data_IF_946776244551
#
_entry.id   IF_946776244551
#
_cell.length_a   1.000
_cell.length_b   1.000
_cell.length_c   1.000
_cell.angle_alpha   90.00
_cell.angle_beta   90.00
_cell.angle_gamma   90.00
#
_symmetry.space_group_name_H-M   'P 1'
#
loop_
_entity.id
_entity.type
_entity.pdbx_description
1 polymer ?
#
# COMPACT_ATOMS: atom_id res chain seq x y z
N UNK A 1 -2.08 -11.37 33.31
CA UNK A 1 -0.60 -11.09 33.57
C UNK A 1 -0.30 -10.32 32.28
N UNK A 2 0.97 -9.94 32.37
CA UNK A 2 1.74 -9.38 31.12
C UNK A 2 1.89 -10.68 30.16
N UNK A 3 1.55 -10.23 29.10
CA UNK A 3 2.11 -10.85 27.85
C UNK A 3 3.16 -11.18 27.48
N UNK A 4 3.65 -12.23 26.41
CA UNK A 4 5.08 -12.40 26.34
C UNK A 4 4.62 -12.08 24.46
N UNK A 5 5.20 -10.58 23.88
CA UNK A 5 5.24 -10.45 22.67
C UNK A 5 6.67 -10.79 21.89
N UNK A 6 6.64 -11.34 20.97
CA UNK A 6 7.67 -11.82 20.02
C UNK A 6 7.46 -11.41 18.87
N UNK A 7 7.87 -10.88 18.11
CA UNK A 7 7.81 -9.52 16.67
C UNK A 7 9.38 -10.48 15.86
N UNK A 8 8.89 -11.17 14.99
CA UNK A 8 9.90 -11.50 13.53
C UNK A 8 9.60 -10.32 12.61
N UNK A 9 10.73 -9.25 12.43
CA UNK A 9 10.79 -8.37 11.55
C UNK A 9 12.05 -8.19 11.17
N UNK A 10 12.03 -7.08 9.85
CA UNK A 10 12.85 -6.62 9.30
C UNK A 10 13.13 -5.10 9.31
N UNK A 11 14.43 -4.80 9.83
CA UNK A 11 14.82 -3.12 10.26
C UNK A 11 13.90 -2.30 9.26
N UNK A 12 14.00 -2.40 7.63
CA UNK A 12 13.57 -1.55 6.95
C UNK A 12 12.14 -1.42 6.09
N UNK A 13 11.10 -2.39 6.98
CA UNK A 13 10.07 -3.23 6.30
C UNK A 13 8.83 -1.77 7.53
N UNK A 14 8.34 -1.05 6.41
CA UNK A 14 6.86 -0.11 6.86
C UNK A 14 6.12 -0.72 7.42
N UNK A 15 5.52 -2.01 7.51
CA UNK A 15 4.76 -2.68 8.17
C UNK A 15 4.88 -3.44 9.43
N UNK A 16 6.58 -3.26 9.76
CA UNK A 16 7.20 -3.70 11.08
C UNK A 16 6.83 -2.47 12.01
N UNK A 17 7.80 -1.54 11.39
CA UNK A 17 7.31 -0.54 12.12
C UNK A 17 6.34 0.14 12.75
N UNK A 18 4.78 -0.23 11.73
CA UNK A 18 3.90 0.09 12.22
C UNK A 18 3.52 -0.80 13.12
N UNK A 19 4.16 -1.95 13.39
CA UNK A 19 3.30 -2.84 14.51
C UNK A 19 4.19 -2.34 15.87
N UNK A 20 5.50 -2.22 15.58
CA UNK A 20 6.63 -1.50 16.43
C UNK A 20 6.16 -0.55 17.47
N UNK A 21 5.29 0.60 16.32
CA UNK A 21 4.88 1.90 16.76
C UNK A 21 3.83 1.70 17.59
N UNK A 22 3.15 0.69 17.15
CA UNK A 22 1.94 0.70 17.67
C UNK A 22 1.94 -0.09 19.36
N UNK A 23 3.26 -1.11 19.92
CA UNK A 23 3.63 -1.27 20.92
C UNK A 23 4.34 -0.56 21.85
N UNK A 24 5.22 0.43 20.96
CA UNK A 24 5.29 1.86 21.44
C UNK A 24 4.53 2.97 22.72
N UNK A 25 3.51 2.73 21.27
CA UNK A 25 2.15 3.98 21.83
C UNK A 25 1.34 3.01 22.91
N UNK A 26 1.44 1.60 23.35
CA UNK A 26 0.50 1.22 24.43
C UNK A 26 1.23 0.52 25.52
N UNK A 27 2.52 1.14 25.32
CA UNK A 27 3.53 0.57 26.16
C UNK A 27 3.72 -0.84 27.01
N UNK A 28 3.72 -1.63 25.33
CA UNK A 28 3.86 -3.16 25.38
C UNK A 28 5.24 -3.65 25.41
N UNK A 29 5.96 -4.28 25.83
CA UNK A 29 7.48 -5.23 25.61
C UNK A 29 7.14 -5.89 24.86
N UNK A 30 8.02 -6.25 24.21
CA UNK A 30 8.00 -7.27 22.96
C UNK A 30 9.71 -7.55 22.85
N UNK A 31 9.63 -8.97 22.33
CA UNK A 31 11.05 -9.19 21.81
C UNK A 31 11.34 -9.23 20.29
N UNK A 32 12.15 -8.84 19.89
CA UNK A 32 12.66 -8.41 18.44
C UNK A 32 13.39 -9.05 17.64
N UNK A 33 12.99 -10.12 16.74
CA UNK A 33 13.92 -10.93 16.08
C UNK A 33 13.93 -10.43 14.43
N UNK A 34 15.14 -10.22 14.75
CA UNK A 34 15.72 -9.81 12.50
C UNK A 34 15.89 -10.76 12.08
N UNK A 35 14.85 -11.14 10.88
CA UNK A 35 14.55 -12.00 10.23
C UNK A 35 15.63 -12.17 8.96
N UNK A 36 16.73 -11.60 8.73
CA UNK A 36 17.96 -10.87 7.98
C UNK A 36 18.37 -12.36 8.29
N UNK A 37 18.45 -12.49 9.72
CA UNK A 37 19.38 -13.84 10.23
C UNK A 37 18.74 -14.85 9.74
N UNK A 38 18.86 -16.15 9.21
CA UNK A 38 18.64 -17.33 8.65
C UNK A 38 18.10 -18.05 9.81
N UNK A 39 18.81 -18.34 11.29
CA UNK A 39 17.86 -18.81 12.18
C UNK A 39 16.38 -18.25 12.79
N UNK A 40 16.25 -16.88 12.26
CA UNK A 40 15.32 -16.39 13.15
C UNK A 40 14.14 -16.55 12.01
N UNK A 41 14.36 -16.22 10.86
CA UNK A 41 13.46 -16.66 9.88
C UNK A 41 12.93 -18.29 9.67
N UNK A 42 13.85 -18.91 10.10
CA UNK A 42 13.15 -20.57 10.04
C UNK A 42 12.33 -20.49 10.94
N UNK A 43 13.11 -20.24 12.48
CA UNK A 43 12.12 -19.51 13.46
C UNK A 43 10.57 -19.39 13.34
N UNK A 44 10.60 -18.17 12.28
CA UNK A 44 9.52 -17.31 12.33
C UNK A 44 8.49 -18.04 11.07
N UNK A 45 9.23 -19.02 10.27
CA UNK A 45 8.56 -20.07 9.21
C UNK A 45 7.76 -21.16 10.22
N UNK A 46 8.71 -22.00 10.95
CA UNK A 46 8.12 -22.80 11.44
C UNK A 46 7.17 -23.19 12.30
N UNK A 47 6.98 -21.45 13.01
CA UNK A 47 6.07 -21.47 14.13
C UNK A 47 4.45 -20.53 13.05
N UNK A 48 4.70 -20.27 11.89
CA UNK A 48 3.83 -19.34 11.44
C UNK A 48 3.02 -19.53 9.89
N UNK A 49 4.03 -20.37 9.58
CA UNK A 49 3.93 -20.97 7.96
C UNK A 49 3.65 -19.88 7.15
N UNK A 50 4.60 -18.97 7.37
CA UNK A 50 4.55 -17.21 6.66
C UNK A 50 6.19 -17.08 6.07
N UNK A 51 5.96 -16.55 5.01
CA UNK A 51 7.37 -15.98 4.58
C UNK A 51 7.34 -14.71 4.94
N UNK A 52 6.10 -13.91 4.96
CA UNK A 52 6.36 -12.56 4.94
C UNK A 52 6.55 -11.90 6.22
N UNK A 53 6.78 -10.49 6.43
CA UNK A 53 6.99 -9.95 8.00
C UNK A 53 5.92 -8.38 7.64
N UNK A 54 5.47 -8.14 9.24
CA UNK A 54 5.83 -8.73 10.48
C UNK A 54 4.88 -10.27 10.65
N UNK A 55 5.42 -10.96 11.89
CA UNK A 55 4.83 -12.20 12.31
C UNK A 55 4.93 -11.61 13.38
N UNK A 56 4.01 -11.57 14.54
CA UNK A 56 3.66 -11.50 16.07
C UNK A 56 3.18 -12.59 16.43
N UNK A 57 4.28 -13.25 17.77
CA UNK A 57 3.30 -14.20 18.39
C UNK A 57 3.40 -13.61 20.06
N UNK A 58 2.24 -14.07 20.32
CA UNK A 58 1.58 -13.54 21.28
C UNK A 58 1.09 -14.78 22.10
N UNK A 59 1.85 -14.74 23.60
CA UNK A 59 1.72 -16.33 24.44
C UNK A 59 2.07 -17.36 24.17
N UNK A 60 3.31 -17.67 22.89
CA UNK A 60 3.37 -18.80 21.86
C UNK A 60 2.57 -19.66 21.62
N UNK A 61 1.36 -18.71 21.52
CA UNK A 61 0.26 -19.71 20.73
C UNK A 61 -0.49 -18.92 19.63
N UNK A 62 -1.02 -17.53 20.08
CA UNK A 62 -1.44 -16.46 19.05
C UNK A 62 -0.41 -15.43 18.10
N UNK A 63 -0.87 -16.00 16.68
CA UNK A 63 -0.28 -15.33 15.84
C UNK A 63 -0.77 -14.10 14.95
N UNK A 64 -0.21 -12.76 15.14
CA UNK A 64 -1.01 -12.11 13.69
C UNK A 64 0.25 -12.09 12.86
N UNK A 65 -0.07 -11.88 11.71
CA UNK A 65 0.61 -11.84 10.49
C UNK A 65 0.25 -10.22 9.43
N UNK A 66 1.32 -9.45 9.17
CA UNK A 66 1.25 -8.11 8.82
C UNK A 66 0.78 -7.51 9.94
N UNK A 67 0.66 -6.39 10.04
CA UNK A 67 0.22 -5.20 10.69
C UNK A 67 -1.65 -4.84 11.08
N UNK A 68 -1.72 -6.30 11.38
CA UNK A 68 -3.32 -5.84 11.59
C UNK A 68 -2.99 -5.60 13.15
N UNK A 69 -3.23 -4.38 13.31
CA UNK A 69 -3.14 -3.69 14.32
C UNK A 69 -4.93 -4.09 15.26
N UNK A 70 -5.97 -3.79 14.74
CA UNK A 70 -7.39 -4.30 14.99
C UNK A 70 -7.17 -5.77 16.30
N UNK A 71 -6.16 -6.83 15.52
CA UNK A 71 -5.94 -8.09 16.00
C UNK A 71 -4.90 -8.25 16.97
N UNK A 72 -4.07 -7.11 16.84
CA UNK A 72 -2.73 -7.00 18.30
C UNK A 72 -3.79 -6.51 19.01
N UNK A 73 -4.67 -5.07 18.79
CA UNK A 73 -5.54 -4.90 19.88
C UNK A 73 -6.43 -5.58 20.45
N UNK A 74 -7.38 -6.47 19.84
CA UNK A 74 -8.36 -7.89 20.47
C UNK A 74 -7.21 -8.36 21.66
N UNK A 75 -5.93 -8.73 21.24
CA UNK A 75 -5.38 -10.25 21.53
C UNK A 75 -4.49 -9.45 22.88
N UNK A 76 -3.62 -8.40 23.06
CA UNK A 76 -2.53 -7.62 24.02
C UNK A 76 -3.59 -6.59 24.87
N UNK A 77 -4.43 -6.17 24.36
CA UNK A 77 -5.25 -5.19 25.36
C UNK A 77 -6.68 -5.71 25.52
N UNK A 78 -7.02 -6.73 25.43
CA UNK A 78 -8.79 -7.33 25.57
C UNK A 78 -9.97 -6.48 24.77
N UNK A 79 -10.86 -7.27 24.37
CA UNK A 79 -12.03 -6.62 23.76
C UNK A 79 -12.85 -5.63 24.27
N UNK A 80 -12.11 -5.65 26.17
CA UNK A 80 -12.39 -3.95 27.28
C UNK A 80 -11.46 -2.91 27.39
N UNK A 81 -10.07 -3.34 26.57
CA UNK A 81 -8.79 -2.84 26.30
C UNK A 81 -8.81 -2.06 25.48
N UNK A 82 -9.43 -2.24 24.25
CA UNK A 82 -9.74 -1.01 23.53
C UNK A 82 -9.98 0.30 24.40
N UNK A 83 -9.18 1.23 24.12
CA UNK A 83 -10.00 2.76 25.26
C UNK A 83 -11.11 2.59 24.24
N UNK A 84 -11.97 2.38 23.97
CA UNK A 84 -13.55 2.64 23.69
C UNK A 84 -13.13 4.21 24.33
N UNK A 85 -12.48 4.78 23.26
CA UNK A 85 -13.24 5.97 23.21
C UNK A 85 -14.25 6.04 22.41
N UNK A 86 -15.36 6.44 23.31
CA UNK A 86 -16.73 6.11 22.96
C UNK A 86 -16.72 7.12 21.06
N UNK A 87 -17.25 5.85 20.61
CA UNK A 87 -17.02 6.88 19.15
C UNK A 87 -17.31 8.48 18.88
N UNK A 88 -16.19 8.73 18.62
CA UNK A 88 -15.98 10.33 18.29
C UNK A 88 -17.18 10.66 17.29
N UNK A 89 -17.75 11.03 17.78
CA UNK A 89 -18.90 11.65 17.36
C UNK A 89 -17.98 13.75 16.68
N UNK A 90 -17.72 13.95 15.61
CA UNK A 90 -16.96 14.81 15.65
C UNK A 90 -17.33 15.88 14.86
N UNK A 91 -17.62 17.05 14.56
CA UNK A 91 -18.00 17.88 13.75
C UNK A 91 -16.87 18.48 13.21
N UNK A 92 -16.53 18.40 11.99
CA UNK A 92 -15.37 18.85 11.45
C UNK A 92 -15.77 20.15 10.03
N UNK A 93 -14.66 21.32 9.56
CA UNK A 93 -15.14 21.82 8.60
C UNK A 93 -15.23 21.13 7.00
N UNK A 94 -13.67 20.67 7.01
CA UNK A 94 -13.09 19.37 6.30
C UNK A 94 -12.63 18.42 7.08
N UNK A 95 -13.00 17.09 6.26
CA UNK A 95 -11.91 15.89 6.50
C UNK A 95 -11.32 15.61 5.08
N UNK A 96 -10.11 15.39 5.35
CA UNK A 96 -9.37 14.55 4.44
C UNK A 96 -8.77 13.20 4.46
N UNK A 97 -9.33 12.39 3.38
CA UNK A 97 -9.90 10.78 3.91
C UNK A 97 -8.61 10.25 2.84
N UNK A 98 -7.23 9.68 3.95
CA UNK A 98 -6.14 9.46 3.13
C UNK A 98 -4.95 10.49 3.74
N UNK A 99 -3.97 9.70 4.10
CA UNK A 99 -2.33 10.47 5.00
C UNK A 99 -1.36 10.05 3.98
N UNK A 100 -1.70 9.95 2.84
CA UNK A 100 -0.65 9.49 1.73
C UNK A 100 -0.36 11.55 0.98
N UNK A 101 0.42 10.94 -0.43
CA UNK A 101 1.35 12.13 -0.82
C UNK A 101 0.35 13.08 -1.69
N UNK A 102 -0.88 12.87 -1.24
CA UNK A 102 -1.73 14.32 -1.78
C UNK A 102 -2.43 14.52 -0.36
N UNK A 103 -2.93 13.33 0.56
CA UNK A 103 -3.57 14.29 1.67
C UNK A 103 -2.95 15.04 2.72
N UNK A 104 -1.84 14.45 3.30
CA UNK A 104 -0.87 15.00 3.92
C UNK A 104 -0.42 16.51 3.51
N UNK A 105 -0.34 17.22 2.29
CA UNK A 105 0.33 17.99 2.03
C UNK A 105 -1.55 19.32 1.96
N UNK A 106 -2.39 18.35 1.80
CA UNK A 106 -3.94 19.09 2.00
C UNK A 106 -3.88 19.26 3.38
N UNK A 107 -3.79 18.34 4.55
CA UNK A 107 -3.73 18.91 5.74
C UNK A 107 -2.66 19.74 5.85
N UNK A 108 -1.75 19.85 5.67
CA UNK A 108 -0.53 21.02 5.82
C UNK A 108 -1.08 22.67 5.20
N UNK A 109 -1.97 22.62 4.53
CA UNK A 109 -2.49 23.38 3.93
C UNK A 109 -3.70 24.17 4.77
N UNK A 110 -3.92 22.93 5.02
CA UNK A 110 -5.38 23.61 5.96
C UNK A 110 -5.00 23.91 7.13
N UNK A 111 -4.24 23.41 8.03
CA UNK A 111 -3.99 23.50 9.26
C UNK A 111 -3.11 25.46 9.00
N UNK A 112 -2.23 25.89 7.71
CA UNK A 112 -1.81 27.14 7.58
C UNK A 112 -3.27 27.53 7.44
N UNK A 113 -3.76 27.63 7.17
CA UNK A 113 -5.44 28.35 6.71
C UNK A 113 -6.38 28.30 7.95
N UNK A 114 -5.77 27.88 8.79
CA UNK A 114 -6.64 27.56 10.39
C UNK A 114 -7.82 26.83 10.29
N UNK A 115 -8.23 26.18 9.38
CA UNK A 115 -9.93 25.39 9.31
C UNK A 115 -9.54 24.20 10.55
N UNK A 116 -10.64 23.86 10.68
CA UNK A 116 -11.02 22.99 11.72
C UNK A 116 -11.00 21.57 10.54
N UNK A 117 -9.76 20.57 10.82
CA UNK A 117 -9.50 19.87 10.00
C UNK A 117 -9.23 18.58 10.51
N UNK A 118 -10.09 17.14 10.11
CA UNK A 118 -9.22 16.32 10.85
C UNK A 118 -8.65 15.64 9.29
N UNK A 119 -7.76 14.70 9.96
CA UNK A 119 -7.24 13.78 8.87
C UNK A 119 -7.44 12.05 9.12
N UNK A 120 -8.42 11.20 8.44
CA UNK A 120 -8.46 9.75 8.13
C UNK A 120 -7.14 9.28 7.51
N UNK A 121 -6.78 8.28 8.47
CA UNK A 121 -5.69 7.58 7.08
C UNK A 121 -5.23 6.67 7.95
N UNK A 122 -5.50 5.07 8.29
CA UNK A 122 -4.96 4.09 8.14
C UNK A 122 -3.36 3.84 8.33
N UNK A 123 -2.67 4.04 7.77
CA UNK A 123 -1.32 4.44 7.26
C UNK A 123 -0.66 5.95 6.81
N UNK A 124 0.10 6.45 7.62
CA UNK A 124 0.33 7.96 7.49
C UNK A 124 1.78 7.40 6.39
N UNK A 125 1.81 7.94 5.22
CA UNK A 125 2.47 7.64 4.24
C UNK A 125 2.21 7.43 3.39
N UNK A 126 1.00 6.12 3.52
CA UNK A 126 0.42 5.49 2.42
C UNK A 126 1.42 4.31 1.63
N UNK A 127 1.14 4.22 0.20
CA UNK A 127 1.95 3.55 -0.27
C UNK A 127 3.09 4.01 -1.00
N UNK A 128 3.79 5.30 -0.37
CA UNK A 128 4.69 5.75 -0.80
C UNK A 128 5.95 5.17 0.17
N UNK A 129 5.39 5.07 1.65
CA UNK A 129 6.46 3.95 2.37
C UNK A 129 6.64 2.87 2.11
N UNK A 130 6.40 2.06 0.42
CA UNK A 130 6.48 0.83 0.35
C UNK A 130 8.09 0.95 -0.84
N UNK A 131 8.11 2.16 -0.93
CA UNK A 131 9.45 2.49 -1.91
C UNK A 131 10.70 2.97 -1.41
N UNK A 132 11.73 1.72 -1.52
CA UNK A 132 12.92 1.91 -0.67
C UNK A 132 13.62 3.07 -1.01
N UNK A 133 13.86 3.55 -2.10
CA UNK A 133 14.33 4.99 -2.72
C UNK A 133 13.41 5.24 -3.49
N UNK A 134 13.51 6.75 -3.20
CA UNK A 134 12.42 7.54 -4.56
C UNK A 134 13.59 8.69 -5.48
N UNK A 135 14.04 8.08 -6.55
CA UNK A 135 14.82 8.84 -7.26
C UNK A 135 14.28 10.36 -8.14
N UNK A 136 12.47 10.62 -7.77
CA UNK A 136 12.35 11.30 -9.12
C UNK A 136 11.30 12.23 -8.13
N UNK A 137 11.78 12.38 -6.97
CA UNK A 137 11.08 13.59 -6.15
C UNK A 137 11.57 14.80 -6.67
N UNK A 138 11.34 16.12 -7.23
CA UNK A 138 11.54 17.37 -6.91
C UNK A 138 12.56 17.98 -6.09
N UNK A 139 13.97 18.41 -5.94
CA UNK A 139 14.62 18.92 -4.67
C UNK A 139 14.72 17.78 -4.31
N UNK A 140 15.08 16.71 -3.66
CA UNK A 140 14.82 15.69 -3.35
C UNK A 140 15.66 14.61 -3.75
N UNK A 141 16.93 14.14 -3.96
CA UNK A 141 17.61 13.24 -5.02
C UNK A 141 17.52 11.90 -3.54
N UNK A 142 16.95 10.55 -4.32
CA UNK A 142 17.45 9.28 -3.23
C UNK A 142 16.98 9.21 -2.23
N UNK A 143 15.77 9.24 -1.45
CA UNK A 143 15.81 9.60 -0.56
C UNK A 143 14.40 8.09 0.05
N UNK A 144 14.34 7.75 1.02
CA UNK A 144 13.93 6.57 1.28
C UNK A 144 12.08 7.41 1.46
N UNK A 145 11.50 6.03 1.17
CA UNK A 145 9.88 6.77 0.78
C UNK A 145 9.23 6.94 2.40
N UNK A 146 9.64 6.23 3.53
CA UNK A 146 9.16 6.14 4.61
C UNK A 146 9.62 7.60 5.25
N UNK A 147 11.16 8.19 4.74
CA UNK A 147 11.56 9.06 5.33
C UNK A 147 11.07 10.79 4.70
N UNK A 148 10.86 10.19 3.15
CA UNK A 148 10.37 10.92 2.85
C UNK A 148 8.62 11.66 3.17
N UNK A 149 7.81 10.80 3.47
CA UNK A 149 6.31 10.74 4.02
C UNK A 149 6.67 11.26 5.25
N UNK A 150 7.22 10.39 6.09
CA UNK A 150 7.74 11.04 7.94
C UNK A 150 7.28 12.77 7.45
N UNK A 151 8.67 13.04 6.72
CA UNK A 151 8.96 14.31 6.80
C UNK A 151 7.01 15.47 6.78
N UNK A 152 6.78 15.20 5.80
CA UNK A 152 5.74 15.64 5.43
C UNK A 152 4.48 15.85 6.31
N UNK A 153 4.31 14.32 7.29
CA UNK A 153 3.19 14.04 8.06
C UNK A 153 4.05 15.03 9.49
N UNK A 154 5.27 15.54 9.65
CA UNK A 154 5.57 15.83 10.63
C UNK A 154 5.25 17.27 10.43
N UNK A 155 5.58 17.80 9.29
CA UNK A 155 5.34 19.62 8.92
C UNK A 155 3.88 19.38 8.68
N UNK A 156 2.79 18.64 8.52
CA UNK A 156 1.28 18.75 9.09
C UNK A 156 1.31 18.99 9.89
N UNK A 157 0.84 17.99 11.11
CA UNK A 157 1.53 17.60 12.06
C UNK A 157 1.56 19.26 12.49
N UNK A 158 2.52 20.13 12.61
CA UNK A 158 2.81 21.23 13.05
C UNK A 158 2.10 22.35 13.16
N UNK A 159 0.95 22.03 12.26
CA UNK A 159 -0.20 23.40 11.98
C UNK A 159 -0.97 23.14 12.61
N UNK A 160 -1.11 21.54 13.66
CA UNK A 160 -2.00 21.85 14.44
C UNK A 160 -3.34 20.96 14.02
N UNK A 161 -3.61 20.71 12.92
CA UNK A 161 -4.24 19.13 12.12
C UNK A 161 -4.14 18.15 13.15
N UNK A 162 -5.96 17.95 13.04
CA UNK A 162 -5.47 16.52 14.00
C UNK A 162 -6.06 14.97 12.68
N UNK A 163 -4.78 14.07 13.70
CA UNK A 163 -5.08 12.82 12.80
C UNK A 163 -6.04 11.52 13.50
N UNK A 164 -6.72 11.00 12.50
CA UNK A 164 -7.46 10.06 12.89
C UNK A 164 -7.04 8.66 12.40
N UNK A 165 -5.70 7.49 13.14
CA UNK A 165 -5.80 6.49 12.57
C UNK A 165 -6.74 5.37 12.54
N UNK A 166 -6.95 5.76 11.45
CA UNK A 166 -8.42 4.80 11.05
C UNK A 166 -8.94 4.42 9.83
N UNK A 167 -9.85 4.16 9.26
CA UNK A 167 -9.87 3.78 7.38
C UNK A 167 -11.79 4.30 7.30
N UNK A 168 -11.81 5.25 6.88
CA UNK A 168 -13.13 5.42 6.58
C UNK A 168 -13.61 4.38 5.17
N UNK A 169 -14.83 3.96 5.60
CA UNK A 169 -15.57 2.83 5.18
C UNK A 169 -16.92 2.91 4.70
N UNK A 170 -17.64 4.17 5.09
CA UNK A 170 -18.31 4.21 4.80
C UNK A 170 -18.89 5.77 3.98
N UNK A 171 -19.63 6.99 3.24
CA UNK A 171 -19.77 8.05 3.05
C UNK A 171 -20.96 8.52 2.45
N UNK A 172 -21.66 9.23 3.39
CA UNK A 172 -22.89 9.44 2.36
C UNK A 172 -23.27 11.40 2.84
N UNK A 173 -23.80 11.97 1.70
CA UNK A 173 -24.17 13.19 2.14
C UNK A 173 -25.56 13.69 2.00
N UNK A 174 -25.79 14.29 3.52
CA UNK A 174 -27.18 14.47 3.72
C UNK A 174 -27.38 15.81 4.60
N UNK A 175 -28.57 16.66 4.48
CA UNK A 175 -28.68 17.93 4.40
C UNK A 175 -27.61 18.80 4.25
N UNK A 176 -26.68 18.77 3.18
CA UNK A 176 -25.63 19.63 3.13
C UNK A 176 -23.91 19.40 3.79
N UNK A 177 -24.15 18.49 4.71
CA UNK A 177 -22.94 17.90 5.32
C UNK A 177 -22.58 16.37 5.18
N UNK A 178 -21.48 16.01 5.00
CA UNK A 178 -20.79 14.52 4.79
C UNK A 178 -20.99 14.29 5.83
N UNK A 179 -21.70 12.63 6.09
CA UNK A 179 -21.46 11.97 7.15
C UNK A 179 -20.33 10.55 6.84
N UNK A 180 -19.53 10.47 7.68
CA UNK A 180 -18.26 9.25 7.26
C UNK A 180 -18.22 8.46 8.42
N UNK A 181 -18.22 7.20 8.36
CA UNK A 181 -17.86 6.09 9.13
C UNK A 181 -17.15 5.49 8.84
N UNK A 182 -15.80 4.85 9.99
CA UNK A 182 -14.85 4.27 9.89
C UNK A 182 -15.12 3.26 10.49
N UNK A 183 -14.11 2.42 10.24
CA UNK A 183 -14.02 1.14 10.48
C UNK A 183 -14.05 0.54 12.22
N UNK A 184 -13.66 1.46 12.79
CA UNK A 184 -13.52 1.36 14.71
C UNK A 184 -14.80 1.89 14.94
N UNK A 185 -15.71 2.04 14.24
CA UNK A 185 -17.03 2.64 14.47
C UNK A 185 -17.19 4.29 14.90
N UNK A 186 -16.35 5.27 14.54
CA UNK A 186 -15.99 6.73 14.71
C UNK A 186 -17.40 7.14 13.17
N UNK A 187 -17.92 7.85 14.19
CA UNK A 187 -18.72 9.02 13.08
C UNK A 187 -18.58 10.30 13.18
N UNK A 188 -18.05 11.02 12.11
CA UNK A 188 -17.55 11.65 11.78
C UNK A 188 -18.51 12.60 10.76
N UNK A 189 -18.63 13.59 10.62
CA UNK A 189 -19.50 14.88 9.82
C UNK A 189 -18.88 15.70 9.62
N UNK A 190 -18.52 16.52 8.56
CA UNK A 190 -17.58 17.35 7.21
C UNK A 190 -18.59 17.95 6.16
N UNK A 191 -18.20 19.83 6.42
CA UNK A 191 -19.14 20.74 5.58
C UNK A 191 -18.71 20.37 4.31
N UNK A 192 -16.76 20.15 3.97
CA UNK A 192 -16.17 19.66 2.51
C UNK A 192 -15.52 18.33 2.98
N UNK A 193 -15.40 17.36 2.31
CA UNK A 193 -14.48 16.33 2.00
C UNK A 193 -13.54 16.33 0.70
N UNK A 194 -12.16 15.97 1.67
CA UNK A 194 -10.53 15.70 0.31
C UNK A 194 -11.10 13.87 0.45
N UNK A 195 -11.12 13.59 -1.10
CA UNK A 195 -10.71 11.87 -0.98
C UNK A 195 -8.92 12.00 -1.68
N UNK A 196 -8.35 11.54 -0.64
CA UNK A 196 -6.92 11.19 -0.98
C UNK A 196 -6.36 10.32 -0.45
N UNK A 197 -7.31 8.89 -0.70
CA UNK A 197 -7.43 7.18 -0.27
C UNK A 197 -6.27 6.90 -1.39
N UNK A 198 -5.93 7.61 -2.42
CA UNK A 198 -4.53 6.58 -3.39
C UNK A 198 -5.08 5.41 -4.18
N UNK A 199 -4.47 4.61 -4.43
CA UNK A 199 -4.09 2.87 -4.78
C UNK A 199 -4.14 1.92 -4.18
N UNK A 200 -4.29 0.89 -4.48
CA UNK A 200 -4.02 -0.44 -3.31
C UNK A 200 -3.46 -1.16 -4.39
N UNK A 201 -2.50 -2.26 -4.32
CA UNK A 201 -2.44 -3.29 -5.15
C UNK A 201 -3.17 -4.18 -5.99
N UNK A 202 -3.05 -4.42 -7.06
CA UNK A 202 -3.54 -5.14 -8.12
C UNK A 202 -3.20 -6.66 -8.16
N UNK A 203 -4.59 -7.62 -7.96
CA UNK A 203 -4.37 -9.21 -8.14
C UNK A 203 -4.17 -9.88 -9.56
N UNK A 204 -3.27 -10.54 -9.76
CA UNK A 204 -3.91 -10.99 -11.54
C UNK A 204 -4.91 -11.89 -11.31
N UNK A 205 -5.45 -12.52 -10.31
CA UNK A 205 -6.42 -13.49 -10.74
C UNK A 205 -5.82 -14.42 -10.83
N UNK A 206 -4.26 -14.93 -11.19
CA UNK A 206 -3.92 -16.54 -11.28
C UNK A 206 -3.83 -17.39 -9.97
N UNK A 207 -4.62 -18.26 -10.66
CA UNK A 207 -4.67 -20.03 -9.64
C UNK A 207 -3.60 -19.58 -8.16
N UNK A 208 -4.34 -20.16 -7.59
CA UNK A 208 -3.06 -20.39 -6.21
C UNK A 208 -2.43 -18.89 -5.92
N UNK A 209 -2.71 -17.47 -6.46
CA UNK A 209 -2.52 -16.64 -5.97
C UNK A 209 -2.67 -16.06 -4.58
N UNK A 210 -4.37 -15.68 -3.96
CA UNK A 210 -4.33 -15.73 -3.06
C UNK A 210 -4.54 -16.94 -2.01
N UNK A 211 -4.01 -18.26 -2.32
CA UNK A 211 -3.80 -19.18 -1.50
C UNK A 211 -1.85 -18.75 -0.50
N UNK A 212 -1.40 -18.55 -1.85
CA UNK A 212 0.19 -18.21 -1.48
C UNK A 212 0.33 -16.71 -1.09
N UNK A 213 -0.67 -16.35 -0.93
CA UNK A 213 -0.37 -14.57 -0.55
C UNK A 213 -0.15 -14.90 1.31
N UNK A 214 1.31 -13.88 1.31
CA UNK A 214 2.16 -14.18 2.73
C UNK A 214 2.68 -15.90 2.57
N UNK A 215 2.68 -16.37 1.65
CA UNK A 215 3.59 -17.97 1.57
C UNK A 215 4.34 -18.11 0.39
N UNK A 216 4.80 -16.57 -0.07
CA UNK A 216 5.85 -16.91 -1.66
C UNK A 216 5.07 -16.02 -2.56
N UNK A 217 3.85 -15.37 -2.39
CA UNK A 217 3.28 -14.50 -3.19
C UNK A 217 3.19 -13.30 -2.15
N UNK A 218 4.01 -12.01 -3.03
CA UNK A 218 4.15 -10.85 -2.43
C UNK A 218 3.52 -9.31 -3.30
N UNK A 219 4.03 -8.40 -2.73
CA UNK A 219 3.59 -7.12 -3.40
C UNK A 219 4.12 -6.00 -2.73
N UNK A 220 5.43 -6.09 -1.85
CA UNK A 220 6.53 -5.08 -1.31
C UNK A 220 7.42 -6.15 -1.78
N UNK A 221 8.86 -5.72 -2.26
CA UNK A 221 10.18 -5.95 -2.55
C UNK A 221 10.81 -5.65 -0.81
N UNK A 222 10.43 -4.33 -0.70
CA UNK A 222 11.22 -3.87 0.92
C UNK A 222 10.76 -4.90 1.66
N UNK A 223 9.89 -4.56 1.90
CA UNK A 223 9.34 -5.77 2.87
C UNK A 223 9.81 -7.45 2.57
N UNK A 224 9.79 -8.13 1.80
CA UNK A 224 10.21 -9.45 1.11
C UNK A 224 10.73 -10.18 1.11
N UNK A 225 11.38 -9.18 0.36
CA UNK A 225 12.68 -9.41 -0.98
C UNK A 225 13.83 -9.98 -0.16
N UNK A 226 14.09 -9.38 1.16
CA UNK A 226 15.52 -9.60 1.81
C UNK A 226 14.92 -11.52 2.01
N UNK A 227 13.60 -11.91 2.29
CA UNK A 227 13.76 -13.35 2.80
C UNK A 227 14.07 -14.30 1.46
N UNK A 228 14.28 -13.52 0.36
CA UNK A 228 14.49 -14.41 -1.04
C UNK A 228 15.98 -14.02 -1.44
N UNK A 229 17.00 -13.96 -0.70
CA UNK A 229 18.20 -13.75 -1.29
C UNK A 229 18.77 -15.26 -1.32
N UNK A 230 19.91 -15.43 -2.17
CA UNK A 230 19.79 -16.50 -2.89
C UNK A 230 18.53 -17.71 -3.92
N UNK A 231 17.64 -16.80 -3.89
CA UNK A 231 16.32 -18.15 -4.33
C UNK A 231 16.17 -17.09 -5.65
N UNK A 232 15.29 -18.34 -6.53
CA UNK A 232 14.97 -17.14 -7.77
C UNK A 232 13.36 -17.41 -7.67
N UNK A 233 12.98 -15.88 -8.21
CA UNK A 233 11.60 -15.38 -7.73
C UNK A 233 11.12 -15.15 -9.33
N UNK A 234 9.83 -14.83 -9.17
CA UNK A 234 9.16 -14.49 -10.47
C UNK A 234 8.49 -12.65 -9.72
N UNK A 235 8.88 -11.70 -10.92
CA UNK A 235 8.01 -10.64 -11.47
C UNK A 235 7.19 -10.11 -12.18
N UNK A 236 5.66 -10.39 -11.73
CA UNK A 236 5.02 -10.26 -12.38
C UNK A 236 4.33 -8.72 -12.86
N UNK A 237 4.69 -8.18 -14.14
CA UNK A 237 4.27 -6.80 -14.62
C UNK A 237 5.24 -6.29 -15.57
N UNK A 238 5.04 -5.02 -16.34
CA UNK A 238 5.82 -4.71 -16.97
C UNK A 238 5.99 -3.06 -17.22
N UNK A 239 5.56 -2.34 -15.79
CA UNK A 239 5.33 -0.91 -15.78
C UNK A 239 6.14 -0.41 -14.46
N UNK A 240 6.50 1.00 -14.26
CA UNK A 240 8.09 1.05 -12.94
C UNK A 240 7.76 -0.02 -12.31
N UNK A 241 6.79 -0.15 -11.45
CA UNK A 241 6.82 -0.71 -10.21
C UNK A 241 6.82 -2.20 -10.43
N UNK A 242 6.93 -3.01 -11.82
CA UNK A 242 7.77 -4.27 -11.54
C UNK A 242 8.48 -4.17 -11.74
N UNK A 243 9.53 -3.47 -12.60
CA UNK A 243 11.11 -2.77 -12.91
C UNK A 243 11.76 -2.62 -12.02
N UNK A 244 11.29 -1.66 -11.03
CA UNK A 244 11.74 -1.50 -9.64
C UNK A 244 11.74 -2.40 -9.12
N UNK A 245 10.77 -2.91 -8.51
CA UNK A 245 11.00 -4.55 -7.96
C UNK A 245 12.07 -5.35 -8.29
N UNK A 246 11.91 -5.90 -9.43
CA UNK A 246 12.72 -6.50 -10.19
C UNK A 246 14.44 -5.88 -10.09
N UNK A 247 14.44 -4.65 -9.78
CA UNK A 247 15.80 -3.87 -10.01
C UNK A 247 15.88 -4.69 -7.94
N UNK A 248 15.25 -3.97 -7.20
CA UNK A 248 15.44 -4.81 -5.90
C UNK A 248 15.60 -5.78 -5.96
N UNK A 249 15.02 -7.38 -6.37
CA UNK A 249 15.46 -8.42 -6.12
C UNK A 249 16.57 -8.86 -7.02
N UNK A 250 16.92 -8.25 -7.69
CA UNK A 250 18.04 -8.74 -8.96
C UNK A 250 19.55 -8.06 -7.57
N UNK A 251 19.47 -7.69 -6.62
CA UNK A 251 20.29 -7.41 -5.70
C UNK A 251 20.71 -8.78 -4.50
N UNK A 252 19.68 -9.35 -4.72
CA UNK A 252 19.52 -10.51 -3.45
C UNK A 252 19.18 -11.74 -4.17
N UNK A 253 18.33 -12.16 -5.18
CA UNK A 253 17.99 -13.29 -5.78
C UNK A 253 19.24 -13.50 -6.39
N UNK A 254 18.85 -15.02 -6.46
CA UNK A 254 20.28 -16.01 -7.46
C UNK A 254 19.38 -15.61 -8.96
N UNK A 255 18.25 -15.62 -9.14
CA UNK A 255 17.33 -15.32 -10.37
C UNK A 255 16.28 -14.81 -10.46
N UNK A 256 15.68 -13.67 -11.10
CA UNK A 256 14.59 -13.20 -11.35
C UNK A 256 13.85 -13.19 -12.83
N UNK A 257 12.92 -13.53 -12.68
CA UNK A 257 12.03 -13.43 -14.06
C UNK A 257 10.80 -12.85 -14.00
N UNK A 258 11.16 -12.13 -15.31
CA UNK A 258 10.31 -10.72 -15.21
C UNK A 258 8.85 -11.52 -16.60
N UNK A 259 7.79 -11.64 -16.37
CA UNK A 259 6.76 -12.01 -16.73
C UNK A 259 5.90 -10.74 -17.19
N UNK A 260 5.95 -10.45 -18.85
CA UNK A 260 5.18 -9.67 -19.51
C UNK A 260 4.38 -10.04 -20.18
N UNK A 261 2.78 -9.72 -20.29
CA UNK A 261 2.18 -10.16 -21.00
C UNK A 261 2.33 -9.82 -22.72
N UNK A 262 2.82 -8.26 -23.36
CA UNK A 262 2.75 -7.74 -24.08
C UNK A 262 3.90 -7.29 -24.35
N UNK A 263 4.20 -6.32 -23.79
CA UNK A 263 5.63 -5.06 -23.81
C UNK A 263 6.05 -4.74 -22.88
N UNK A 264 7.32 -4.70 -22.61
CA UNK A 264 7.72 -3.63 -21.55
C UNK A 264 7.19 -2.00 -21.68
N UNK A 265 6.38 -1.22 -20.65
CA UNK A 265 6.20 -0.01 -20.45
C UNK A 265 6.72 0.86 -19.90
N UNK A 266 7.64 0.47 -18.78
CA UNK A 266 8.26 1.16 -17.99
C UNK A 266 9.36 2.03 -18.34
N UNK A 267 10.09 3.11 -17.84
CA UNK A 267 11.02 3.82 -17.61
C UNK A 267 12.20 2.95 -19.13
N UNK A 268 12.58 3.70 -19.81
CA UNK A 268 13.91 3.19 -20.37
C UNK A 268 14.67 2.61 -19.22
N UNK A 269 15.17 4.27 -18.23
CA UNK A 269 16.25 4.11 -17.06
C UNK A 269 16.26 3.03 -16.60
N UNK A 270 15.18 2.26 -16.02
CA UNK A 270 14.73 1.02 -15.49
C UNK A 270 15.32 -0.38 -16.29
N UNK A 271 14.73 0.07 -17.37
CA UNK A 271 14.74 -1.05 -18.31
C UNK A 271 16.29 -1.19 -18.48
N UNK A 272 17.15 -0.18 -18.92
CA UNK A 272 18.54 -0.46 -19.37
C UNK A 272 19.50 -1.05 -17.86
N UNK A 273 18.82 -0.25 -16.74
CA UNK A 273 19.36 -1.06 -15.41
C UNK A 273 19.43 -2.24 -15.42
N UNK A 274 18.27 -2.96 -15.89
CA UNK A 274 17.93 -4.44 -15.74
C UNK A 274 18.66 -4.86 -16.96
N UNK A 275 19.15 -4.82 -17.82
CA UNK A 275 19.38 -5.24 -18.87
C UNK A 275 20.99 -5.57 -18.74
N UNK A 276 21.56 -5.04 -17.83
CA UNK A 276 22.82 -5.13 -17.24
C UNK A 276 22.76 -6.45 -15.93
N UNK A 277 21.91 -6.50 -15.72
CA UNK A 277 22.01 -7.84 -14.26
C UNK A 277 21.99 -9.17 -15.16
N UNK A 278 22.78 -9.77 -14.75
CA UNK A 278 23.39 -11.02 -15.71
C UNK A 278 22.15 -12.06 -15.13
N UNK A 279 21.40 -11.77 -13.53
CA UNK A 279 20.69 -12.40 -13.48
C UNK A 279 19.06 -12.66 -13.48
N UNK A 280 18.72 -11.55 -14.82
CA UNK A 280 17.62 -11.60 -14.90
C UNK A 280 17.19 -11.88 -16.49
N UNK A 281 15.57 -12.74 -16.22
CA UNK A 281 15.58 -13.10 -17.26
C UNK A 281 14.13 -12.38 -17.85
N UNK A 282 13.51 -11.86 -19.00
CA UNK A 282 12.43 -11.54 -19.43
C UNK A 282 11.76 -12.40 -19.99
N UNK A 283 10.56 -13.39 -19.68
CA UNK A 283 9.45 -13.46 -20.69
C UNK A 283 8.05 -12.76 -20.93
N UNK A 284 8.79 -12.21 -22.22
CA UNK A 284 7.70 -11.51 -23.01
C UNK A 284 6.39 -12.46 -23.69
N UNK A 285 5.36 -11.81 -23.72
CA UNK A 285 4.00 -12.84 -24.36
C UNK A 285 3.78 -13.97 -23.20
N UNK A 286 3.81 -13.46 -22.30
CA UNK A 286 3.70 -14.61 -21.46
C UNK A 286 2.55 -14.17 -20.01
N UNK A 287 1.04 -15.16 -19.91
CA UNK A 287 0.94 -14.64 -18.33
C UNK A 287 1.02 -15.78 -17.97
N UNK A 288 0.42 -15.48 -16.34
CA UNK A 288 0.43 -16.41 -15.11
C UNK A 288 -0.81 -16.84 -15.19
N UNK A 289 -0.31 -18.25 -15.24
CA UNK A 289 -1.96 -18.68 -15.02
C UNK A 289 -2.13 -19.68 -13.77
N UNK A 290 -0.90 -19.83 -13.34
CA UNK A 290 -1.08 -20.52 -11.51
C UNK A 290 0.15 -20.25 -11.41
N UNK A 291 0.09 -20.22 -9.62
CA UNK A 291 1.07 -20.03 -9.02
C UNK A 291 0.83 -21.06 -8.35
N UNK A 292 1.83 -22.57 -8.06
CA UNK A 292 1.79 -23.81 -7.56
C UNK A 292 3.04 -24.01 -6.33
N UNK A 293 2.70 -25.11 -5.70
CA UNK A 293 3.95 -25.60 -4.42
C UNK A 293 3.17 -26.41 -3.14
N UNK A 294 3.61 -26.45 -2.32
CA UNK A 294 3.18 -27.44 -1.08
C UNK A 294 2.43 -26.26 0.11
N UNK A 295 3.47 -26.32 1.15
CA UNK A 295 3.18 -25.29 2.24
C UNK A 295 3.56 -23.64 1.65
N UNK A 296 4.73 -23.43 0.67
CA UNK A 296 5.25 -22.34 -0.05
C UNK A 296 4.73 -22.36 -1.65
N UNK A 297 5.20 -21.18 -2.23
CA UNK A 297 5.75 -21.29 -3.73
C UNK A 297 6.60 -22.15 -3.81
N UNK A 298 6.34 -23.18 -4.93
CA UNK A 298 7.46 -23.86 -6.00
C UNK A 298 7.84 -23.47 -7.01
N UNK A 299 6.95 -22.96 -7.65
CA UNK A 299 6.92 -22.25 -8.87
C UNK A 299 5.48 -21.79 -9.91
N UNK A 300 5.87 -20.89 -11.06
CA UNK A 300 4.75 -20.66 -11.67
C UNK A 300 4.63 -21.51 -13.10
N UNK A 301 3.56 -21.56 -13.09
CA UNK A 301 3.00 -21.95 -14.98
C UNK A 301 2.56 -20.32 -15.46
N UNK A 302 3.35 -20.38 -16.61
CA UNK A 302 2.97 -19.81 -18.03
C UNK A 302 2.50 -19.70 -18.90
N UNK A 303 1.02 -19.22 -19.48
CA UNK A 303 0.82 -19.34 -20.59
C UNK A 303 1.43 -18.72 -21.82
N UNK A 304 1.45 -19.30 -22.81
CA UNK A 304 1.85 -18.51 -23.49
C UNK A 304 0.63 -17.73 -24.95
N UNK A 305 0.90 -16.38 -24.66
CA UNK A 305 -0.20 -15.05 -25.13
C UNK A 305 0.26 -15.57 -26.51
N UNK A 306 -0.90 -16.44 -27.73
CA UNK A 306 -0.33 -16.45 -29.42
C UNK A 306 -1.02 -15.12 -29.79
N UNK A 307 0.04 -14.75 -31.01
CA UNK A 307 -0.26 -13.84 -32.09
C UNK A 307 -0.58 -14.93 -33.49
N UNK A 308 -1.63 -14.87 -33.94
CA UNK A 308 -1.97 -15.45 -35.38
C UNK A 308 -2.33 -17.22 -35.33
N UNK A 309 -1.96 -17.59 -36.03
CA UNK A 309 -2.16 -19.16 -36.54
C UNK A 309 -1.81 -20.47 -35.45
N UNK A 310 -1.32 -19.72 -34.17
CA UNK A 310 -0.54 -20.76 -33.44
C UNK A 310 -2.10 -20.78 -32.44
N UNK A 311 -3.27 -20.42 -32.47
CA UNK A 311 -4.72 -21.01 -32.00
C UNK A 311 -4.73 -22.49 -31.92
N UNK A 312 -4.15 -23.12 -33.24
CA UNK A 312 -4.07 -24.49 -33.27
C UNK A 312 -3.66 -25.54 -32.79
N UNK A 313 -2.64 -25.18 -32.24
CA UNK A 313 -1.15 -25.90 -31.16
C UNK A 313 -1.24 -25.81 -30.26
N UNK A 314 -1.65 -26.80 -29.35
CA UNK A 314 -1.98 -26.43 -27.39
C UNK A 314 -1.07 -25.73 -27.17
N UNK A 315 -1.55 -24.63 -26.70
CA UNK A 315 -0.18 -23.63 -26.04
C UNK A 315 -0.06 -24.23 -24.98
N UNK A 316 1.34 -24.23 -24.62
CA UNK A 316 2.63 -24.95 -24.04
C UNK A 316 2.34 -24.41 -22.71
N UNK A 317 2.04 -24.94 -21.50
CA UNK A 317 2.12 -24.70 -20.33
C UNK A 317 3.85 -24.58 -20.20
N UNK A 318 4.38 -23.60 -19.71
CA UNK A 318 5.94 -23.61 -19.07
C UNK A 318 5.63 -23.35 -17.87
N UNK A 319 6.47 -24.29 -17.19
CA UNK A 319 6.59 -24.24 -15.77
C UNK A 319 8.09 -23.61 -14.92
N UNK A 320 8.04 -22.29 -14.27
CA UNK A 320 9.29 -22.18 -14.12
C UNK A 320 9.03 -22.24 -12.31
N UNK A 321 10.20 -22.93 -11.80
CA UNK A 321 10.36 -23.20 -10.01
C UNK A 321 11.20 -21.46 -10.30
N UNK A 322 10.28 -21.12 -8.76
CA UNK A 322 10.83 -20.07 -8.27
C UNK A 322 9.97 -20.49 -6.71
N UNK A 323 10.70 -19.39 -6.21
CA UNK A 323 10.22 -19.72 -4.25
C UNK A 323 9.35 -18.58 -4.01
N UNK A 324 9.29 -17.08 -4.76
CA UNK A 324 8.66 -16.49 -4.67
C UNK A 324 8.02 -15.65 -5.73
N UNK A 325 6.84 -14.79 -6.15
CA UNK A 325 6.36 -14.40 -6.40
C UNK A 325 5.69 -12.64 -6.53
N UNK A 326 6.69 -11.61 -6.74
CA UNK A 326 6.10 -10.43 -6.83
C UNK A 326 5.39 -9.98 -7.82
N UNK A 327 3.97 -9.21 -7.22
CA UNK A 327 2.97 -8.94 -8.05
C UNK A 327 3.34 -7.26 -8.52
N UNK A 328 4.08 -7.16 -9.72
CA UNK A 328 4.26 -5.67 -9.86
C UNK A 328 3.49 -5.29 -11.08
N UNK A 329 1.59 -5.56 -11.25
CA UNK A 329 0.71 -5.64 -12.29
C UNK A 329 0.18 -4.07 -12.27
N UNK A 330 0.34 -3.16 -11.02
CA UNK A 330 -0.04 -2.20 -11.44
C UNK A 330 -1.00 -2.12 -9.95
N UNK A 331 -1.91 -1.19 -10.10
CA UNK A 331 -2.78 -0.67 -8.61
C UNK A 331 -3.68 -0.32 -9.08
N UNK A 332 -5.17 -0.71 -7.71
CA UNK A 332 -6.55 -0.13 -8.17
C UNK A 332 -6.81 1.20 -7.49
N UNK A 333 -7.53 1.82 -7.88
CA UNK A 333 -8.00 2.97 -6.98
C UNK A 333 -8.78 2.73 -5.89
N UNK A 334 -8.38 3.09 -5.19
CA UNK A 334 -8.71 3.49 -3.51
C UNK A 334 -10.76 3.55 -3.08
N UNK A 335 -11.01 3.68 -3.87
CA UNK A 335 -12.25 4.32 -4.24
C UNK A 335 -13.79 3.74 -3.75
N UNK A 336 -13.50 2.99 -3.24
CA UNK A 336 -14.93 1.72 -3.14
C UNK A 336 -16.11 2.27 -2.53
N UNK A 337 -15.43 3.04 -1.35
CA UNK A 337 -16.67 3.86 -0.37
C UNK A 337 -17.05 5.02 -1.16
N UNK A 338 -16.60 5.45 -1.68
CA UNK A 338 -17.16 6.47 -3.06
C UNK A 338 -18.24 6.53 -4.01
N UNK A 339 -18.40 5.22 -3.99
CA UNK A 339 -19.46 4.40 -5.31
C UNK A 339 -20.97 4.93 -4.57
N UNK A 340 -21.29 5.56 -6.40
CA UNK A 340 -23.11 6.16 -5.50
C UNK A 340 -23.02 7.00 -5.49
N UNK A 341 -21.71 7.63 -4.81
CA UNK A 341 -21.43 8.97 -4.22
C UNK A 341 -20.73 10.85 -5.53
N UNK A 342 -20.16 9.60 -6.20
CA UNK A 342 -19.33 10.97 -7.20
C UNK A 342 -19.10 10.14 -8.56
N UNK A 343 -19.15 10.58 -9.55
CA UNK A 343 -18.85 9.90 -10.59
C UNK A 343 -17.46 9.67 -10.78
N UNK A 344 -17.48 8.55 -11.31
CA UNK A 344 -16.19 7.69 -11.65
C UNK A 344 -16.32 6.89 -13.00
N UNK A 345 -14.93 7.13 -13.30
CA UNK A 345 -14.54 6.55 -15.21
C UNK A 345 -14.61 4.89 -14.86
N UNK A 346 -14.47 4.04 -16.23
CA UNK A 346 -14.44 2.93 -16.04
C UNK A 346 -13.22 2.02 -15.26
N UNK A 347 -12.22 2.85 -15.14
CA UNK A 347 -11.24 2.23 -14.36
C UNK A 347 -11.66 2.87 -13.12
N UNK A 348 -12.53 3.45 -12.27
CA UNK A 348 -13.03 3.41 -11.07
C UNK A 348 -12.22 4.25 -10.50
N UNK A 349 -11.41 5.53 -11.44
CA UNK A 349 -11.37 6.82 -10.83
C UNK A 349 -12.07 7.74 -10.53
N UNK A 350 -12.28 8.80 -9.66
CA UNK A 350 -12.94 9.88 -9.32
C UNK A 350 -12.43 11.04 -10.34
N UNK A 351 -13.79 11.39 -11.27
CA UNK A 351 -13.62 12.16 -12.00
C UNK A 351 -13.32 13.33 -11.37
N UNK A 352 -12.14 13.96 -11.67
CA UNK A 352 -12.28 15.66 -11.17
C UNK A 352 -11.80 16.73 -12.47
N UNK A 353 -12.25 17.97 -11.90
CA UNK A 353 -11.96 19.34 -13.24
C UNK A 353 -10.65 19.38 -12.59
N UNK A 354 -9.57 20.63 -12.94
CA UNK A 354 -8.71 21.15 -13.48
C UNK A 354 -8.44 21.70 -11.56
N UNK A 355 -9.12 21.65 -11.30
CA UNK A 355 -9.42 22.69 -9.52
C UNK A 355 -9.68 21.34 -8.28
N UNK A 356 -9.75 19.87 -9.11
CA UNK A 356 -9.27 18.86 -7.95
C UNK A 356 -11.34 18.81 -7.81
N UNK A 357 -12.10 19.60 -7.94
CA UNK A 357 -13.81 19.83 -7.89
C UNK A 357 -14.10 18.19 -8.62
N UNK A 358 -15.21 17.59 -7.53
CA UNK A 358 -15.99 16.62 -8.70
C UNK A 358 -17.36 17.20 -8.75
N UNK A 359 -18.13 16.19 -9.33
CA UNK A 359 -19.21 16.33 -9.51
C UNK A 359 -20.48 17.08 -8.50
N UNK A 360 -20.08 16.52 -6.94
CA UNK A 360 -20.81 16.57 -5.78
C UNK A 360 -19.70 17.84 -5.81
N UNK A 361 -21.09 19.22 -4.71
CA UNK A 361 -20.47 20.25 -4.17
C UNK A 361 -19.73 19.92 -2.67
N UNK A 362 -18.77 20.27 -2.44
CA UNK A 362 -17.75 20.14 -1.06
C UNK A 362 -17.33 18.83 -1.23
N UNK A 363 -16.97 18.02 -2.29
CA UNK A 363 -16.42 16.86 -2.39
C UNK A 363 -15.46 16.84 -3.34
N UNK A 364 -14.10 17.35 -3.01
CA UNK A 364 -12.94 17.31 -3.96
C UNK A 364 -12.07 15.58 -3.45
N UNK A 365 -11.35 15.79 -4.44
CA UNK A 365 -10.36 14.36 -4.91
C UNK A 365 -9.49 14.54 -4.92
N UNK A 366 -7.80 13.98 -4.62
CA UNK A 366 -6.70 14.30 -5.09
C UNK A 366 -5.62 12.90 -5.36
N UNK A 367 -4.61 12.68 -6.01
CA UNK A 367 -3.89 12.41 -6.12
C UNK A 367 -4.17 10.79 -7.09
N UNK A 368 -3.62 9.94 -6.57
CA UNK A 368 -3.80 8.78 -7.28
C UNK A 368 -5.32 7.98 -7.74
N UNK A 369 -6.29 8.28 -6.90
CA UNK A 369 -7.74 7.98 -6.65
C UNK A 369 -8.80 8.68 -7.70
N UNK A 370 -7.83 9.11 -8.61
CA UNK A 370 -8.61 10.76 -9.29
C UNK A 370 -8.35 10.16 -11.04
N UNK A 371 -9.16 10.86 -11.75
CA UNK A 371 -8.59 10.90 -12.99
C UNK A 371 -7.57 11.20 -13.86
N UNK A 372 -7.09 12.02 -12.95
CA UNK A 372 -5.86 12.82 -13.65
C UNK A 372 -4.79 11.65 -13.75
N UNK A 373 -4.20 11.81 -15.06
CA UNK A 373 -3.06 10.56 -15.88
C UNK A 373 -1.57 10.67 -14.64
N UNK A 374 -1.38 11.85 -14.72
CA UNK A 374 0.16 12.07 -13.68
C UNK A 374 0.26 11.40 -12.65
N UNK A 375 0.25 9.82 -12.18
CA UNK A 375 0.58 9.29 -11.03
C UNK A 375 2.35 9.00 -10.61
N UNK A 376 2.14 10.09 -9.94
CA UNK A 376 3.48 10.31 -9.72
C UNK A 376 3.49 11.09 -8.00
N UNK A 377 3.96 11.04 -6.87
CA UNK A 377 4.27 11.57 -5.55
C UNK A 377 4.15 13.27 -5.73
N UNK A 378 5.18 13.65 -6.51
CA UNK A 378 5.19 15.37 -6.66
C UNK A 378 3.89 15.77 -7.37
N UNK A 379 3.23 15.04 -8.16
CA UNK A 379 1.96 16.09 -8.96
C UNK A 379 0.58 15.78 -7.77
N UNK A 380 0.64 14.36 -7.05
CA UNK A 380 -0.51 14.43 -5.96
C UNK A 380 -0.06 15.03 -5.05
N UNK A 381 1.11 15.53 -4.69
CA UNK A 381 1.36 16.75 -2.98
C UNK A 381 0.59 18.13 -4.29
N UNK A 382 1.16 18.58 -5.36
CA UNK A 382 0.13 19.48 -5.99
C UNK A 382 -1.46 19.34 -6.13
N UNK A 383 -1.91 18.29 -6.62
CA UNK A 383 -3.49 18.05 -6.24
C UNK A 383 -3.18 18.34 -4.84
N UNK A 384 -2.85 17.63 -4.04
CA UNK A 384 -3.49 17.61 -2.58
C UNK A 384 -3.66 19.27 -2.14
N UNK A 385 -2.87 20.58 -2.27
CA UNK A 385 -2.85 21.21 -2.29
C UNK A 385 -3.93 22.13 -3.08
N UNK A 386 -3.73 21.76 -4.37
CA UNK A 386 -5.14 22.06 -5.13
C UNK A 386 -6.56 22.19 -4.40
N UNK A 387 -6.69 20.73 -4.09
CA UNK A 387 -8.04 20.31 -3.40
C UNK A 387 -8.16 21.14 -2.58
N UNK A 388 -7.31 21.60 -1.45
CA UNK A 388 -7.09 22.11 -0.60
C UNK A 388 -7.80 23.16 -0.81
N UNK A 389 -7.16 24.21 -1.70
CA UNK A 389 -7.50 25.67 -1.83
C UNK A 389 -8.58 25.41 -2.50
N UNK A 390 -9.64 24.86 -3.12
CA UNK A 390 -10.69 25.05 -3.88
C UNK A 390 -12.18 24.37 -2.72
N UNK A 391 -11.89 23.68 -1.99
CA UNK A 391 -12.27 22.93 -0.42
C UNK A 391 -12.69 24.24 0.51
N UNK A 392 -11.52 25.43 0.47
CA UNK A 392 -11.22 26.25 1.36
C UNK A 392 -12.55 27.86 0.69
N UNK A 393 -12.36 27.65 -0.69
CA UNK A 393 -12.97 28.58 -1.32
C UNK A 393 -14.18 28.29 -1.43
N UNK A 394 -14.54 27.09 -1.27
CA UNK A 394 -15.85 26.30 -1.12
C UNK A 394 -16.83 27.10 0.34
N UNK A 395 -15.73 26.31 1.44
CA UNK A 395 -16.12 26.64 2.79
C UNK A 395 -16.33 28.18 2.97
N UNK A 396 -15.76 29.56 2.65
CA UNK A 396 -15.47 30.67 2.67
C UNK A 396 -16.53 31.04 1.99
N UNK A 397 -17.57 30.81 1.32
CA UNK A 397 -18.83 31.57 0.40
C UNK A 397 -19.70 31.05 1.78
#
# INVERSE_FOLDING_TARGET
>A
MPHTVEIYSLPDCPHCKNVKAFFAKHNIEYTNYDVSDSANAKKMIDLSGQRGVPVTVIDGKDLVIGDDLMKLQALLLGDDAAPKEAPVEADHELVIIGAGAAGLPAALYAGRKELDTLVIGGAIGGMVNQSKIVENYPGIPDVPGDILMGKLAEHAKSTGVEFLEDVGISIIKKGGVFEIETLNGNKVTAKAVIAATGRIPRFSGAKGETDFFGKGVAVCTTCDGPLYKGKAVAVIGGGNTALDMALELADVASEVHIIVRSKVRGDEILLNRLKTKSNVVFHTGYEIEEIYGGQFVEGIALKKLGGGIAKIFKSGIEKIPVEGVFLGIGLNPNTAMFEGLVEMNAEREIIVNENCETNVEGFFAAGDATSIKAKQIASSVGEGVKALLSAYAYLKK
#
